data_IF_936513318574
#
_entry.id   IF_936513318574
#
_cell.length_a   1.000
_cell.length_b   1.000
_cell.length_c   1.000
_cell.angle_alpha   90.00
_cell.angle_beta   90.00
_cell.angle_gamma   90.00
#
_symmetry.space_group_name_H-M   'P 1'
#
loop_
_entity.id
_entity.type
_entity.pdbx_description
1 polymer ?
#
# COMPACT_ATOMS: atom_id res chain seq x y z
N UNK A 1 -23.53 -20.06 14.32
CA UNK A 1 -22.27 -18.66 14.81
C UNK A 1 -21.72 -18.50 13.44
N UNK A 2 -21.55 -17.30 12.96
CA UNK A 2 -21.52 -16.90 11.75
C UNK A 2 -20.04 -16.90 11.59
N UNK A 3 -19.69 -17.64 10.17
CA UNK A 3 -18.28 -18.09 10.31
C UNK A 3 -17.62 -16.34 9.48
N UNK A 4 -16.51 -16.50 10.29
CA UNK A 4 -15.64 -15.40 9.50
C UNK A 4 -14.14 -16.14 8.50
N UNK A 5 -14.27 -15.65 7.33
CA UNK A 5 -13.45 -15.79 6.23
C UNK A 5 -12.59 -14.38 6.69
N UNK A 6 -10.84 -15.09 6.87
CA UNK A 6 -9.76 -14.42 7.12
C UNK A 6 -8.75 -14.06 5.81
N UNK A 7 -8.46 -13.70 5.02
CA UNK A 7 -7.61 -13.18 4.51
C UNK A 7 -6.55 -12.56 4.61
N UNK A 8 -4.58 -13.09 4.98
CA UNK A 8 -3.94 -12.00 4.89
C UNK A 8 -3.25 -12.45 3.71
N UNK A 9 -2.90 -11.39 2.49
CA UNK A 9 -2.29 -11.13 1.65
C UNK A 9 -1.61 -9.85 1.46
N UNK A 10 -0.65 -10.10 0.24
CA UNK A 10 0.14 -8.61 -0.17
C UNK A 10 1.34 -9.43 -0.67
N UNK A 11 1.71 -8.23 -0.94
CA UNK A 11 2.80 -7.99 -2.37
C UNK A 11 4.42 -7.73 -1.60
N UNK A 12 5.31 -8.19 -2.25
CA UNK A 12 7.01 -7.26 -2.16
C UNK A 12 6.97 -7.14 -3.59
N UNK A 13 7.88 -5.79 -3.65
CA UNK A 13 8.03 -5.11 -5.03
C UNK A 13 9.32 -4.85 -4.62
N UNK A 14 10.13 -4.68 -5.55
CA UNK A 14 11.62 -4.25 -5.59
C UNK A 14 11.74 -3.69 -7.18
N UNK A 15 11.85 -2.65 -7.02
CA UNK A 15 12.60 -1.44 -8.56
C UNK A 15 13.87 -1.56 -8.33
N UNK A 16 14.76 -1.38 -9.20
CA UNK A 16 15.84 -0.78 -9.54
C UNK A 16 15.79 -0.14 -10.71
N UNK A 17 16.50 1.26 -10.73
CA UNK A 17 16.96 1.98 -11.49
C UNK A 17 18.02 2.39 -12.05
N UNK A 18 18.58 2.67 -12.94
CA UNK A 18 19.95 3.28 -13.82
C UNK A 18 19.41 4.93 -14.44
N UNK A 19 20.75 5.34 -13.68
CA UNK A 19 20.79 6.58 -14.06
C UNK A 19 20.77 7.32 -15.53
N UNK A 20 21.42 7.95 -16.07
CA UNK A 20 21.57 8.49 -17.34
C UNK A 20 23.30 9.03 -17.20
N UNK A 21 23.91 8.97 -16.01
CA UNK A 21 25.39 9.75 -15.95
C UNK A 21 26.44 8.21 -15.24
N UNK A 22 26.29 7.27 -16.36
CA UNK A 22 27.45 6.36 -15.80
C UNK A 22 28.43 6.43 -15.73
N UNK A 23 29.54 7.65 -15.50
CA UNK A 23 30.61 8.62 -15.05
C UNK A 23 30.37 9.44 -14.63
N UNK A 24 29.45 9.78 -13.54
CA UNK A 24 29.13 10.05 -12.65
C UNK A 24 30.84 10.26 -11.34
N UNK A 25 31.59 10.93 -11.21
CA UNK A 25 32.55 11.05 -9.93
C UNK A 25 33.01 11.94 -9.13
N UNK A 26 32.03 12.99 -9.12
CA UNK A 26 32.00 14.43 -8.01
C UNK A 26 30.38 13.59 -7.17
N UNK A 27 30.72 14.06 -5.89
CA UNK A 27 28.98 13.96 -4.79
C UNK A 27 28.21 14.78 -5.62
N UNK A 28 28.26 16.01 -6.75
CA UNK A 28 27.14 16.35 -6.97
C UNK A 28 26.74 15.94 -8.16
N UNK A 29 27.16 15.30 -8.56
CA UNK A 29 26.75 13.75 -9.27
C UNK A 29 26.25 12.49 -9.68
N UNK A 30 26.04 12.74 -7.68
CA UNK A 30 25.73 11.51 -7.75
C UNK A 30 24.05 11.35 -7.05
N UNK A 31 23.64 12.97 -7.21
CA UNK A 31 22.33 12.66 -6.76
C UNK A 31 21.84 12.61 -8.23
N UNK A 32 21.13 11.04 -7.96
CA UNK A 32 20.12 10.55 -8.88
C UNK A 32 20.59 10.02 -10.27
N UNK A 33 22.02 9.98 -10.78
CA UNK A 33 22.52 10.05 -12.05
C UNK A 33 23.23 8.46 -12.29
N UNK A 34 22.92 7.56 -10.96
CA UNK A 34 23.84 6.41 -10.64
C UNK A 34 22.67 5.33 -10.85
N UNK A 35 22.34 5.13 -9.63
CA UNK A 35 21.17 3.65 -9.35
C UNK A 35 20.54 4.07 -8.28
N UNK A 36 19.09 3.70 -8.45
CA UNK A 36 18.00 3.96 -7.48
C UNK A 36 17.31 2.84 -7.18
N UNK A 37 17.19 2.15 -6.11
CA UNK A 37 16.35 0.79 -5.12
C UNK A 37 15.51 1.23 -4.41
N UNK A 38 14.28 0.42 -4.43
CA UNK A 38 12.81 1.00 -4.11
C UNK A 38 12.58 -0.80 -3.61
N UNK A 39 12.72 -1.60 -2.24
CA UNK A 39 11.93 -1.99 -1.81
C UNK A 39 10.58 -1.97 -1.38
N UNK A 40 9.76 -2.70 -1.49
CA UNK A 40 8.44 -2.10 -0.93
C UNK A 40 7.37 -3.39 -0.61
N UNK A 41 6.93 -3.92 0.86
CA UNK A 41 6.33 -4.41 1.09
C UNK A 41 4.79 -3.85 1.70
N UNK A 42 4.07 -4.45 1.06
CA UNK A 42 2.45 -4.18 1.46
C UNK A 42 1.89 -5.65 1.89
N UNK A 43 1.45 -5.50 3.07
CA UNK A 43 0.71 -6.23 3.76
C UNK A 43 -0.90 -5.75 3.89
N UNK A 44 -1.50 -6.52 3.51
CA UNK A 44 -3.23 -6.53 3.67
C UNK A 44 -3.99 -7.33 4.58
N UNK A 45 -4.55 -7.37 5.20
CA UNK A 45 -5.36 -8.01 6.21
C UNK A 45 -6.96 -7.48 5.90
N UNK A 46 -7.58 -8.96 5.35
CA UNK A 46 -9.20 -8.94 5.30
C UNK A 46 -10.41 -9.63 5.81
N UNK A 47 -10.92 -9.34 6.57
CA UNK A 47 -12.11 -10.38 6.65
C UNK A 47 -13.58 -10.04 6.09
N UNK A 48 -14.27 -10.86 6.50
CA UNK A 48 -15.69 -10.91 6.01
C UNK A 48 -16.53 -11.97 6.66
N UNK A 49 -17.83 -11.60 7.25
CA UNK A 49 -18.88 -12.68 7.70
C UNK A 49 -20.04 -12.13 7.86
N UNK A 50 -20.82 -13.04 7.63
CA UNK A 50 -22.03 -12.76 7.10
C UNK A 50 -22.93 -12.50 8.44
N UNK A 51 -23.95 -11.59 8.73
CA UNK A 51 -24.86 -11.16 9.78
C UNK A 51 -26.05 -10.60 9.37
N UNK A 52 -27.25 -10.51 10.56
CA UNK A 52 -28.46 -10.55 10.08
C UNK A 52 -28.79 -8.95 9.80
N UNK A 53 -27.83 -8.11 9.62
CA UNK A 53 -27.49 -6.88 9.29
C UNK A 53 -26.58 -6.72 7.77
N UNK A 54 -26.49 -7.58 6.98
CA UNK A 54 -25.61 -7.69 6.20
C UNK A 54 -24.48 -8.59 6.20
N UNK A 55 -23.41 -8.38 5.29
CA UNK A 55 -21.95 -8.98 5.26
C UNK A 55 -21.00 -7.66 6.04
N UNK A 56 -20.66 -7.97 6.95
CA UNK A 56 -19.32 -7.60 8.08
C UNK A 56 -18.15 -7.77 7.60
N UNK A 57 -17.75 -6.75 7.01
CA UNK A 57 -16.06 -6.29 5.99
C UNK A 57 -15.59 -5.71 7.04
N UNK A 58 -13.89 -5.77 7.31
CA UNK A 58 -12.63 -5.06 7.83
C UNK A 58 -11.48 -5.56 6.49
N UNK A 59 -11.04 -4.71 6.93
CA UNK A 59 -9.65 -4.26 5.21
C UNK A 59 -8.85 -3.32 6.53
N UNK A 60 -7.67 -3.53 6.06
CA UNK A 60 -6.19 -2.68 6.29
C UNK A 60 -5.36 -3.16 5.09
N UNK A 61 -4.64 -2.05 4.70
CA UNK A 61 -3.40 -2.16 4.21
C UNK A 61 -2.21 -0.99 4.81
N UNK A 62 -1.26 -1.92 4.79
CA UNK A 62 -0.07 -1.07 5.53
C UNK A 62 1.24 -1.61 4.53
N UNK A 63 2.22 -0.17 4.17
CA UNK A 63 2.84 -0.51 3.64
C UNK A 63 4.37 0.09 3.50
N UNK A 64 5.58 -0.48 3.77
CA UNK A 64 6.44 -0.20 4.26
C UNK A 64 7.40 -0.14 2.97
N UNK A 65 8.66 0.99 2.78
CA UNK A 65 9.28 1.41 1.89
C UNK A 65 10.64 1.62 2.10
N UNK A 66 11.86 0.60 1.33
CA UNK A 66 13.13 1.25 1.76
C UNK A 66 13.65 1.46 0.40
N UNK A 67 14.45 2.74 0.69
CA UNK A 67 14.89 3.21 -0.40
C UNK A 67 16.28 3.42 -0.52
N UNK A 68 17.05 2.85 -1.67
CA UNK A 68 18.96 2.84 -1.30
C UNK A 68 19.53 2.08 -0.20
N UNK A 69 18.95 1.22 0.45
CA UNK A 69 19.76 0.93 1.72
C UNK A 69 18.56 1.36 3.04
N UNK A 70 18.41 2.30 3.14
CA UNK A 70 17.46 3.22 3.87
C UNK A 70 15.99 2.53 4.22
N UNK A 71 15.89 2.71 5.65
CA UNK A 71 14.42 2.63 5.99
C UNK A 71 13.48 3.70 5.52
N UNK A 72 12.39 3.98 4.55
CA UNK A 72 11.76 4.76 3.92
C UNK A 72 10.43 5.03 5.10
N UNK A 73 9.23 5.77 4.36
CA UNK A 73 7.68 6.13 5.31
C UNK A 73 7.57 4.60 5.38
N UNK A 74 6.38 4.11 6.73
CA UNK A 74 5.53 3.47 6.61
C UNK A 74 4.02 3.86 6.51
N UNK A 75 3.30 3.92 6.02
CA UNK A 75 1.80 4.29 5.53
C UNK A 75 0.88 2.98 5.85
N UNK A 76 -0.12 4.14 6.50
CA UNK A 76 -1.79 2.60 7.01
C UNK A 76 -2.10 3.64 5.50
N UNK A 77 -2.50 2.73 4.22
CA UNK A 77 -3.00 3.44 2.92
C UNK A 77 -4.95 3.40 3.21
N UNK A 78 -5.13 2.09 3.81
CA UNK A 78 -6.49 1.63 3.97
C UNK A 78 -6.58 1.09 5.42
N UNK A 79 -7.68 1.70 6.15
CA UNK A 79 -8.44 1.12 7.46
C UNK A 79 -9.34 1.34 7.71
N UNK A 80 -10.27 0.53 7.10
CA UNK A 80 -11.96 0.21 7.77
C UNK A 80 -12.53 -0.60 8.06
N UNK A 81 -13.57 -0.70 8.89
CA UNK A 81 -14.91 -1.50 8.53
C UNK A 81 -16.24 -1.29 7.82
N UNK A 82 -16.66 -1.78 7.24
CA UNK A 82 -18.18 -1.89 6.71
C UNK A 82 -18.88 -2.91 6.73
N UNK A 83 -20.20 -2.59 7.24
CA UNK A 83 -21.58 -3.53 7.62
C UNK A 83 -22.79 -2.71 6.54
N UNK A 84 -23.02 -3.92 5.51
CA UNK A 84 -23.99 -3.17 5.29
C UNK A 84 -24.57 -2.06 4.14
N UNK A 85 -23.59 -1.96 3.51
CA UNK A 85 -23.33 -0.67 2.62
C UNK A 85 -22.53 0.68 3.70
N UNK A 86 -22.74 0.56 4.85
CA UNK A 86 -21.82 1.65 5.71
C UNK A 86 -20.78 1.31 6.04
N UNK A 87 -19.53 2.56 5.32
CA UNK A 87 -18.07 2.41 5.68
C UNK A 87 -17.75 3.44 6.23
N UNK A 88 -17.09 3.08 7.97
CA UNK A 88 -16.25 3.73 8.61
C UNK A 88 -14.70 3.89 8.76
N UNK A 89 -13.78 4.77 8.52
CA UNK A 89 -12.61 4.28 9.20
C UNK A 89 -11.49 5.28 7.79
N UNK A 90 -10.38 4.81 7.66
CA UNK A 90 -9.49 5.55 6.80
C UNK A 90 -9.75 5.08 5.43
N UNK A 91 -10.69 5.43 4.87
CA UNK A 91 -10.52 4.84 3.06
C UNK A 91 -10.24 6.24 1.97
N UNK A 92 -10.07 6.04 1.12
CA UNK A 92 -9.73 6.76 -0.41
C UNK A 92 -11.29 7.98 -0.50
N UNK A 93 -10.85 8.78 -0.61
CA UNK A 93 -11.48 10.45 -0.70
C UNK A 93 -12.76 9.70 -2.01
N UNK A 94 -13.89 10.09 -1.02
CA UNK A 94 -15.47 9.52 -2.26
C UNK A 94 -14.88 10.28 -3.83
N UNK A 95 -14.66 12.03 -3.57
CA UNK A 95 -14.17 12.63 -4.79
C UNK A 95 -13.14 11.07 -6.06
N UNK A 96 -12.10 11.07 -5.31
CA UNK A 96 -11.32 9.97 -5.91
C UNK A 96 -11.73 8.35 -6.51
N UNK A 97 -12.57 7.96 -5.55
CA UNK A 97 -13.73 6.46 -6.34
C UNK A 97 -14.59 7.03 -7.12
N UNK A 98 -15.32 8.07 -7.51
CA UNK A 98 -16.17 8.63 -8.67
C UNK A 98 -15.48 8.47 -10.21
N UNK A 99 -14.32 8.72 -10.12
CA UNK A 99 -13.64 9.17 -10.96
C UNK A 99 -12.63 7.97 -11.55
N UNK A 100 -12.10 7.13 -10.83
CA UNK A 100 -11.42 5.62 -10.88
C UNK A 100 -10.09 6.29 -10.27
N UNK A 101 -9.51 5.51 -10.05
CA UNK A 101 -8.47 5.56 -8.86
C UNK A 101 -7.27 5.67 -10.24
N UNK A 102 -6.22 6.48 -10.35
CA UNK A 102 -5.17 6.69 -10.95
C UNK A 102 -4.16 5.83 -10.94
N UNK A 103 -3.80 5.25 -9.37
CA UNK A 103 -2.06 4.48 -9.60
C UNK A 103 -1.61 5.10 -8.67
#
# INVERSE_FOLDING_TARGET
>A
GTETCLRIHGYVRYDATGGDRVYARTPGDLDRDTWGKLARATLRFSTASETELGTLRTYTENRFNFTDGFQGGHTLNFAYIQLGGLRLGLDESAFHTFTGYLG
#
